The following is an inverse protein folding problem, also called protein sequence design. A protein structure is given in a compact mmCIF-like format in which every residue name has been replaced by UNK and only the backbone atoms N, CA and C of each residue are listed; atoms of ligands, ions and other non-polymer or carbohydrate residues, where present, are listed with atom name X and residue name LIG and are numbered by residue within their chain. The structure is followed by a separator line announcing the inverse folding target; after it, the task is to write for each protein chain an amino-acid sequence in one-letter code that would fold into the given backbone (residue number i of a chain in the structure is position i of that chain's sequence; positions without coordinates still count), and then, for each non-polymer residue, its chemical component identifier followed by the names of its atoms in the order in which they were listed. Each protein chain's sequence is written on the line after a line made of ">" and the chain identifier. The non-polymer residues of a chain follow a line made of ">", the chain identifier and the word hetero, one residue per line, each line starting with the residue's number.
data_IF_011760411675
#
_entry.id   IF_011760411675
#
_cell.length_a   1.000
_cell.length_b   1.000
_cell.length_c   1.000
_cell.angle_alpha   90.00
_cell.angle_beta   90.00
_cell.angle_gamma   90.00
#
_symmetry.space_group_name_H-M   'P 1'
#
loop_
_entity.id
_entity.type
_entity.pdbx_description
1 polymer ?
#
# COMPACT_ATOMS: atom_id res chain seq x y z
N UNK A 1 5.36 10.25 16.52
CA UNK A 1 4.76 9.33 16.42
C UNK A 1 4.97 8.94 18.29
N UNK A 2 3.78 8.86 18.75
CA UNK A 2 3.54 8.21 20.02
C UNK A 2 4.48 7.18 20.29
N UNK A 3 4.80 6.67 21.13
CA UNK A 3 5.76 5.63 22.07
C UNK A 3 5.33 4.81 21.70
N UNK A 4 3.97 4.34 21.76
CA UNK A 4 2.91 3.21 21.47
C UNK A 4 3.17 2.53 20.16
N UNK A 5 2.93 3.42 19.45
CA UNK A 5 3.28 3.15 18.08
C UNK A 5 4.26 2.30 17.47
N UNK A 6 5.54 3.28 17.53
CA UNK A 6 7.15 2.83 17.25
C UNK A 6 7.05 1.12 18.27
N UNK A 7 6.75 1.07 19.26
CA UNK A 7 6.94 -0.19 19.69
C UNK A 7 5.93 -1.55 19.00
N UNK A 8 4.83 -1.37 18.64
CA UNK A 8 4.26 -2.41 17.80
C UNK A 8 4.53 -2.00 16.33
N UNK A 9 5.23 -1.27 15.92
CA UNK A 9 5.59 -1.14 14.29
C UNK A 9 6.92 -1.83 14.05
N UNK A 10 7.78 -2.44 15.35
CA UNK A 10 8.88 -2.83 15.22
C UNK A 10 8.81 -4.40 15.30
N UNK A 11 7.35 -4.58 16.35
CA UNK A 11 7.08 -6.10 16.13
C UNK A 11 6.62 -6.57 14.78
N UNK A 12 6.05 -5.97 13.93
CA UNK A 12 5.25 -6.00 12.49
C UNK A 12 6.64 -6.14 11.89
N UNK A 13 7.88 -5.55 12.12
CA UNK A 13 8.67 -5.11 10.82
C UNK A 13 9.59 -6.73 11.13
N UNK A 14 9.71 -6.92 12.23
CA UNK A 14 10.85 -7.50 12.55
C UNK A 14 10.05 -9.37 12.04
N UNK A 15 8.72 -9.17 12.55
CA UNK A 15 8.05 -10.78 12.51
C UNK A 15 7.80 -10.64 11.03
N UNK A 16 7.35 -10.02 10.02
CA UNK A 16 7.75 -9.85 8.53
C UNK A 16 9.08 -10.22 7.98
N UNK A 17 9.94 -9.56 8.46
CA UNK A 17 11.33 -10.19 7.67
C UNK A 17 11.54 -11.12 8.37
N UNK A 18 11.56 -11.78 9.32
CA UNK A 18 11.47 -13.31 9.55
C UNK A 18 10.69 -13.91 8.68
N UNK A 19 9.46 -13.88 8.40
CA UNK A 19 8.51 -14.72 7.19
C UNK A 19 8.83 -14.84 5.73
N UNK A 20 9.69 -13.81 5.58
CA UNK A 20 10.46 -13.30 4.38
C UNK A 20 11.60 -14.58 4.22
N UNK A 21 12.56 -14.69 5.82
CA UNK A 21 13.93 -15.50 5.38
C UNK A 21 14.94 -14.13 5.10
N UNK A 22 14.65 -12.71 5.65
CA UNK A 22 15.40 -12.11 5.69
C UNK A 22 15.58 -10.95 6.58
N UNK A 23 15.60 -11.59 7.90
CA UNK A 23 15.42 -11.25 9.01
C UNK A 23 17.12 -10.94 9.22
N UNK A 24 17.21 -9.33 9.69
CA UNK A 24 18.88 -9.06 10.41
C UNK A 24 18.00 -7.75 11.35
N UNK A 25 19.82 -7.51 11.87
CA UNK A 25 18.98 -6.58 13.30
C UNK A 25 19.55 -5.31 11.71
N UNK A 26 20.02 -5.07 11.13
CA UNK A 26 20.33 -3.89 9.77
C UNK A 26 18.95 -3.82 8.96
N UNK A 27 18.42 -4.57 8.46
CA UNK A 27 17.03 -5.06 7.83
C UNK A 27 15.89 -4.22 8.56
N UNK A 28 15.88 -4.58 9.70
CA UNK A 28 14.71 -4.36 10.65
C UNK A 28 15.06 -2.58 11.05
N UNK A 29 16.36 -2.20 11.48
CA UNK A 29 16.31 -0.77 11.22
C UNK A 29 16.57 0.05 10.24
N UNK A 30 16.75 -0.56 8.75
CA UNK A 30 16.79 0.12 7.88
C UNK A 30 15.01 0.39 7.20
N UNK A 31 14.40 -0.46 7.91
CA UNK A 31 12.60 -0.58 7.28
C UNK A 31 12.27 0.53 8.14
N UNK A 32 12.69 0.70 9.47
CA UNK A 32 12.08 1.44 10.82
C UNK A 32 12.70 3.06 10.57
N UNK A 33 13.93 3.00 9.77
CA UNK A 33 14.52 4.53 9.61
C UNK A 33 13.45 4.95 8.31
N UNK A 34 13.17 3.80 7.29
CA UNK A 34 12.11 4.53 5.93
C UNK A 34 11.12 4.59 6.76
N UNK A 35 10.38 4.34 7.43
CA UNK A 35 9.39 4.58 7.88
C UNK A 35 9.19 6.12 8.79
N UNK A 36 10.76 6.30 9.59
CA UNK A 36 10.26 7.75 10.08
C UNK A 36 10.81 8.90 9.12
N UNK A 37 11.50 8.76 8.07
CA UNK A 37 11.85 9.49 7.00
C UNK A 37 10.64 9.97 5.87
N UNK A 38 10.21 8.37 6.02
CA UNK A 38 8.60 9.23 5.30
C UNK A 38 7.66 9.62 6.02
N UNK A 39 7.49 9.81 7.21
CA UNK A 39 6.78 10.66 7.67
C UNK A 39 7.36 12.13 7.89
N UNK A 40 8.74 11.91 8.12
CA UNK A 40 9.14 13.12 8.47
C UNK A 40 8.99 13.96 6.83
N UNK A 41 9.61 13.18 5.75
CA UNK A 41 9.46 14.21 4.32
C UNK A 41 8.15 14.76 3.93
N UNK A 42 7.06 13.95 3.89
CA UNK A 42 5.91 14.06 3.85
C UNK A 42 5.14 14.99 5.03
N UNK A 43 5.19 15.39 5.71
CA UNK A 43 4.91 16.15 6.95
C UNK A 43 4.49 17.57 6.14
N UNK A 44 5.01 17.96 5.09
CA UNK A 44 4.43 19.26 3.94
C UNK A 44 3.76 19.36 3.14
N UNK A 45 3.56 18.35 2.71
CA UNK A 45 2.96 18.06 1.15
C UNK A 45 2.23 17.26 1.05
N UNK A 46 1.02 17.48 0.15
CA UNK A 46 -0.44 16.26 0.08
C UNK A 46 0.11 15.11 -0.42
N UNK A 47 -0.92 14.29 0.14
CA UNK A 47 -0.81 12.65 -0.08
C UNK A 47 0.08 12.34 -1.41
N UNK A 48 1.44 11.95 -1.49
CA UNK A 48 1.85 10.79 -1.99
C UNK A 48 2.24 9.52 -1.71
N UNK A 49 1.82 8.53 -2.25
CA UNK A 49 1.87 7.14 -1.22
C UNK A 49 0.86 6.70 -0.58
N UNK A 50 0.97 5.15 -0.46
CA UNK A 50 -0.29 4.57 0.50
C UNK A 50 0.70 3.98 2.13
N UNK A 51 -0.06 4.26 2.94
CA UNK A 51 0.29 3.98 4.31
C UNK A 51 1.85 4.12 4.73
N UNK A 52 2.23 3.51 6.06
CA UNK A 52 3.24 4.04 6.51
C UNK A 52 4.26 4.00 6.07
N UNK A 53 4.84 3.33 4.24
CA UNK A 53 6.24 3.71 3.88
C UNK A 53 5.89 4.37 2.96
N UNK A 54 4.71 5.39 2.82
CA UNK A 54 4.32 5.85 1.49
C UNK A 54 3.96 5.33 0.02
N UNK A 55 4.45 3.91 0.35
CA UNK A 55 4.54 3.26 -1.00
C UNK A 55 3.29 3.89 -2.59
N UNK A 56 4.22 4.61 -3.79
CA UNK A 56 2.98 4.79 -4.77
C UNK A 56 2.43 3.27 -5.54
N UNK A 57 1.05 3.40 -5.61
CA UNK A 57 0.90 2.41 -6.50
C UNK A 57 1.37 1.85 -7.43
N UNK A 58 2.51 2.91 -8.45
CA UNK A 58 3.02 2.48 -9.93
C UNK A 58 4.51 1.65 -9.20
N UNK A 59 5.24 2.25 -7.93
CA UNK A 59 6.05 1.28 -7.35
C UNK A 59 5.62 -0.25 -7.12
N UNK A 60 3.99 -0.18 -6.41
CA UNK A 60 3.83 -1.67 -6.15
C UNK A 60 3.41 -2.57 -7.28
N UNK A 61 3.32 -2.29 -8.21
CA UNK A 61 3.18 -3.12 -9.76
C UNK A 61 4.33 -3.52 -10.11
N UNK A 62 5.31 -2.51 -10.29
CA UNK A 62 6.89 -2.75 -10.14
C UNK A 62 6.67 -4.09 -9.88
N UNK A 63 6.84 -3.67 -8.47
CA UNK A 63 7.64 -5.02 -7.95
C UNK A 63 7.08 -6.24 -8.29
N UNK A 64 5.62 -6.34 -8.15
CA UNK A 64 4.65 -7.54 -8.34
C UNK A 64 5.04 -8.02 -10.09
N UNK A 65 5.22 -7.06 -10.65
CA UNK A 65 5.19 -7.37 -12.15
C UNK A 65 6.76 -7.42 -12.49
N UNK A 66 7.61 -7.15 -11.91
CA UNK A 66 9.29 -6.75 -12.26
C UNK A 66 9.72 -7.65 -11.67
N UNK A 67 9.44 -7.74 -10.09
CA UNK A 67 10.35 -8.69 -9.54
C UNK A 67 9.50 -9.88 -8.84
N UNK A 68 8.42 -9.91 -8.37
CA UNK A 68 7.77 -11.13 -7.76
C UNK A 68 7.49 -12.14 -9.13
N UNK A 69 7.25 -11.66 -10.29
CA UNK A 69 6.53 -12.66 -10.95
C UNK A 69 7.57 -13.62 -11.19
N UNK A 70 9.05 -13.27 -11.34
CA UNK A 70 9.98 -13.73 -11.33
C UNK A 70 10.82 -15.15 -10.13
N UNK A 71 10.10 -14.81 -9.21
CA UNK A 71 10.14 -15.93 -7.76
C UNK A 71 9.42 -15.86 -7.47
N UNK A 72 8.57 -17.40 -7.94
CA UNK A 72 7.17 -17.72 -7.07
C UNK A 72 7.00 -18.12 -5.82
N UNK A 73 8.19 -18.62 -5.19
CA UNK A 73 8.27 -19.15 -3.87
C UNK A 73 7.72 -17.69 -3.28
N UNK A 74 8.65 -16.76 -3.23
CA UNK A 74 8.50 -15.43 -2.54
C UNK A 74 7.25 -14.92 -3.20
N UNK A 75 6.60 -14.49 -3.98
CA UNK A 75 5.43 -13.87 -4.87
C UNK A 75 4.16 -14.48 -3.99
N UNK A 76 4.46 -16.37 -3.50
CA UNK A 76 3.38 -16.71 -2.68
C UNK A 76 3.49 -16.33 -1.00
N UNK A 77 4.86 -16.32 -0.69
CA UNK A 77 5.13 -15.60 0.84
C UNK A 77 4.40 -14.11 0.95
N UNK A 78 4.78 -13.34 -0.13
CA UNK A 78 4.52 -12.03 0.18
C UNK A 78 2.66 -12.03 -0.10
N UNK A 79 2.23 -12.48 -0.81
CA UNK A 79 0.89 -12.49 -1.30
C UNK A 79 0.69 -13.17 0.21
N UNK A 80 0.57 -14.15 0.99
CA UNK A 80 0.32 -14.61 1.72
C UNK A 80 0.37 -13.76 2.99
N UNK A 81 0.98 -12.99 2.77
CA UNK A 81 1.12 -11.67 4.07
C UNK A 81 -0.03 -10.66 3.63
N UNK A 82 -0.68 -10.39 2.61
CA UNK A 82 -2.08 -9.76 2.48
C UNK A 82 -3.01 -10.63 2.44
N UNK A 83 -4.74 -10.01 2.53
CA UNK A 83 -5.82 -10.37 3.07
C UNK A 83 -6.55 -11.37 1.68
N UNK A 84 -6.61 -12.20 1.90
CA UNK A 84 -7.47 -12.96 0.83
C UNK A 84 -8.38 -12.04 -0.09
N UNK A 85 -9.70 -11.83 0.51
CA UNK A 85 -10.59 -10.84 -0.45
C UNK A 85 -9.92 -9.78 -0.92
N UNK A 86 -9.61 -8.89 0.38
CA UNK A 86 -9.74 -7.14 -0.26
C UNK A 86 -8.38 -6.91 -1.47
N UNK A 87 -7.24 -7.92 -1.36
CA UNK A 87 -6.15 -7.48 -2.01
C UNK A 87 -6.39 -8.23 -3.28
N UNK A 88 -7.55 -8.92 -3.88
CA UNK A 88 -8.38 -9.32 -5.12
C UNK A 88 -9.23 -7.96 -5.59
N UNK A 89 -9.89 -7.60 -4.89
CA UNK A 89 -10.75 -6.11 -4.87
C UNK A 89 -9.48 -5.20 -5.07
N UNK A 90 -8.89 -4.46 -4.39
CA UNK A 90 -7.90 -3.86 -4.55
C UNK A 90 -6.23 -3.92 -3.71
N UNK A 91 -5.51 -4.12 -4.65
CA UNK A 91 -4.20 -4.67 -3.82
C UNK A 91 -3.48 -3.62 -3.44
N UNK A 92 -3.88 -2.47 -3.79
CA UNK A 92 -3.31 -0.98 -3.27
C UNK A 92 -3.17 -0.41 -1.80
N UNK A 93 -4.56 -0.85 -1.45
CA UNK A 93 -5.15 -0.65 -0.76
C UNK A 93 -4.22 -1.33 1.12
N UNK A 94 -3.79 -2.63 0.58
CA UNK A 94 -3.53 -3.54 1.32
C UNK A 94 -2.16 -2.53 1.93
N UNK A 95 -1.42 -2.04 1.38
CA UNK A 95 -0.20 -0.79 1.49
C UNK A 95 -0.55 0.23 2.68
N UNK A 96 -1.95 0.99 3.03
CA UNK A 96 -2.45 1.28 3.64
C UNK A 96 -3.07 0.87 4.44
N UNK A 97 -3.66 -0.29 4.64
CA UNK A 97 -4.59 -1.12 5.75
C UNK A 97 -3.52 -2.22 6.32
N UNK A 98 -2.58 -2.92 6.41
CA UNK A 98 -2.00 -3.70 6.30
C UNK A 98 -0.48 -3.55 6.61
N UNK A 99 0.14 -3.34 7.80
CA UNK A 99 1.35 -2.78 8.02
C UNK A 99 2.48 -4.22 7.52
N UNK A 100 2.11 -5.52 7.74
CA UNK A 100 2.82 -6.16 7.35
C UNK A 100 3.51 -6.56 5.98
N UNK A 101 1.99 -6.79 5.32
CA UNK A 101 2.03 -6.21 3.77
C UNK A 101 2.81 -5.25 3.25
N UNK A 102 2.33 -4.07 3.86
CA UNK A 102 3.56 -2.66 3.37
C UNK A 102 5.07 -2.84 4.07
N UNK A 103 5.19 -3.64 4.52
CA UNK A 103 6.76 -3.55 5.40
C UNK A 103 7.29 -4.88 4.15
N UNK A 104 6.64 -5.69 3.78
CA UNK A 104 7.12 -6.93 2.77
C UNK A 104 7.54 -6.15 1.52
N UNK A 105 6.52 -5.31 1.22
CA UNK A 105 6.62 -4.67 -0.27
C UNK A 105 7.99 -3.66 -0.15
N UNK A 106 8.26 -3.16 0.96
CA UNK A 106 9.18 -2.05 1.25
C UNK A 106 10.39 -2.66 1.21
N UNK A 107 10.51 -3.84 1.99
CA UNK A 107 11.58 -4.55 1.70
C UNK A 107 12.17 -5.79 0.60
N UNK A 108 11.00 -5.61 -0.22
CA UNK A 108 11.19 -6.16 -2.39
C UNK A 108 12.16 -4.81 -2.34
N UNK A 109 11.82 -3.79 -2.23
CA UNK A 109 12.51 -2.36 -2.87
C UNK A 109 13.49 -2.51 -2.93
N UNK A 110 13.98 -2.52 -1.36
CA UNK A 110 15.77 -2.67 -1.30
C UNK A 110 16.33 -4.25 -1.76
N UNK A 111 15.85 -5.20 -1.75
CA UNK A 111 15.82 -6.35 -2.14
C UNK A 111 16.32 -6.94 -3.56
N UNK A 112 15.36 -6.47 -4.48
CA UNK A 112 15.42 -6.06 -5.79
C UNK A 112 16.21 -5.37 -6.36
N UNK A 113 17.47 -4.56 -5.35
CA UNK A 113 18.39 -3.88 -5.89
C UNK A 113 19.80 -4.49 -5.10
N UNK A 114 19.79 -5.92 -4.67
CA UNK A 114 20.60 -6.19 -4.44
C UNK A 114 22.06 -5.91 -3.71
N UNK A 115 21.38 -4.73 -2.56
CA UNK A 115 21.66 -4.43 -1.87
C UNK A 115 22.58 -5.07 -0.63
N UNK A 116 23.90 -4.55 -0.53
CA UNK A 116 24.37 -5.15 0.36
C UNK A 116 24.27 -4.08 1.65
N UNK A 117 23.56 -4.56 3.14
CA UNK A 117 22.94 -3.82 4.07
C UNK A 117 23.98 -2.90 4.74
N UNK A 118 24.60 -2.14 4.79
CA UNK A 118 25.59 -1.44 5.91
C UNK A 118 25.40 -2.05 7.70
N UNK A 119 26.25 -1.83 8.44
CA UNK A 119 26.07 -1.92 9.61
C UNK A 119 24.74 -2.24 10.47
N UNK A 120 24.24 -2.62 11.58
CA UNK A 120 23.16 -1.91 11.91
C UNK A 120 23.23 -0.23 12.85
N UNK A 121 24.45 -0.48 13.71
CA UNK A 121 24.82 0.86 14.15
C UNK A 121 25.13 2.39 12.73
N UNK A 122 25.81 1.84 11.84
CA UNK A 122 25.83 2.67 10.65
C UNK A 122 24.33 3.48 10.28
N UNK A 123 23.91 4.63 11.15
CA UNK A 123 22.63 5.10 10.73
C UNK A 123 22.82 6.14 9.09
N UNK A 124 24.01 5.98 9.04
CA UNK A 124 24.16 7.02 8.02
C UNK A 124 24.45 6.06 6.55
N UNK A 125 25.00 5.24 6.70
CA UNK A 125 24.66 4.01 5.79
C UNK A 125 23.24 4.04 5.40
N UNK A 126 22.66 3.60 6.59
CA UNK A 126 20.89 2.91 6.36
C UNK A 126 20.14 4.32 5.29
N UNK A 127 20.67 5.39 5.92
CA UNK A 127 20.42 6.50 5.61
C UNK A 127 20.48 6.98 3.85
N UNK A 128 21.83 6.71 3.58
CA UNK A 128 22.30 6.64 2.25
C UNK A 128 21.84 5.23 1.17
N UNK A 129 21.08 4.57 2.08
CA UNK A 129 20.73 3.19 0.98
C UNK A 129 18.80 3.55 0.92
N UNK A 130 18.17 4.43 1.86
CA UNK A 130 17.03 4.84 1.56
C UNK A 130 17.31 5.87 0.42
N UNK A 131 17.49 7.06 0.83
CA UNK A 131 17.87 8.12 0.03
C UNK A 131 18.23 7.44 -1.89
N UNK A 132 19.22 6.09 -2.16
CA UNK A 132 19.35 6.13 -2.98
C UNK A 132 18.21 5.16 -3.25
N UNK A 133 17.51 4.39 -2.91
CA UNK A 133 16.92 3.13 -3.37
C UNK A 133 15.43 3.41 -3.14
N UNK A 134 14.80 4.36 -1.97
CA UNK A 134 13.61 4.13 -1.97
C UNK A 134 12.72 5.35 -2.25
N UNK A 135 13.91 6.85 -2.46
CA UNK A 135 13.16 8.15 -2.83
C UNK A 135 13.48 7.84 -4.11
N UNK A 136 14.13 7.31 -4.96
CA UNK A 136 14.68 7.45 -6.39
C UNK A 136 13.42 6.31 -7.22
N UNK A 137 12.96 5.61 -6.30
CA UNK A 137 11.84 4.60 -7.16
C UNK A 137 10.74 4.99 -7.46
N UNK A 138 10.58 6.21 -7.99
CA UNK A 138 9.40 7.12 -8.77
C UNK A 138 9.86 7.43 -9.80
N UNK A 139 11.51 7.20 -10.30
CA UNK A 139 11.49 7.47 -12.00
C UNK A 139 10.92 5.87 -12.48
N UNK A 140 10.44 5.54 -13.58
CA UNK A 140 10.33 4.53 -14.50
C UNK A 140 11.31 4.34 -15.06
N UNK A 141 11.91 3.20 -14.56
CA UNK A 141 12.83 2.21 -15.43
C UNK A 141 12.18 1.52 -16.45
N UNK A 142 11.73 1.77 -17.77
CA UNK A 142 11.85 0.80 -19.36
C UNK A 142 11.16 1.66 -20.32
N UNK A 143 11.46 1.68 -21.34
CA UNK A 143 10.80 2.55 -22.52
C UNK A 143 9.64 2.58 -23.12
N UNK A 144 9.19 1.70 -22.09
CA UNK A 144 7.30 1.75 -22.53
C UNK A 144 6.37 1.16 -21.44
N UNK A 145 6.28 1.69 -20.21
CA UNK A 145 5.31 1.49 -18.73
C UNK A 145 4.30 1.22 -19.70
N UNK A 146 3.63 0.50 -18.95
CA UNK A 146 1.75 0.39 -19.40
C UNK A 146 1.80 1.55 -17.87
N UNK A 147 1.09 2.34 -18.41
CA UNK A 147 0.49 3.59 -17.76
C UNK A 147 -0.32 3.43 -16.24
N UNK A 148 0.50 3.88 -15.38
CA UNK A 148 -0.16 3.58 -14.01
C UNK A 148 -1.40 3.36 -14.21
N UNK A 149 -2.71 2.69 -13.75
CA UNK A 149 -3.92 3.28 -13.03
C UNK A 149 -4.25 3.95 -12.53
N UNK A 150 -4.67 5.21 -12.80
CA UNK A 150 -5.01 6.40 -12.04
C UNK A 150 -6.46 5.57 -11.01
N UNK A 151 -6.53 6.32 -9.56
CA UNK A 151 -7.37 5.99 -8.68
C UNK A 151 -8.73 6.16 -9.79
N UNK A 152 -9.55 5.32 -9.85
CA UNK A 152 -10.88 6.04 -10.74
C UNK A 152 -11.69 6.41 -9.77
N UNK A 153 -12.28 8.00 -9.87
CA UNK A 153 -12.83 8.76 -9.17
C UNK A 153 -14.35 7.71 -9.01
N UNK A 154 -14.63 7.86 -8.16
CA UNK A 154 -15.88 6.98 -7.15
C UNK A 154 -17.03 7.27 -8.51
N UNK A 155 -17.91 6.73 -8.99
CA UNK A 155 -18.70 6.92 -9.63
C UNK A 155 -19.74 7.63 -8.79
N UNK A 156 -19.81 8.91 -9.44
CA UNK A 156 -21.20 9.72 -9.03
C UNK A 156 -22.40 9.22 -9.86
N UNK A 157 -23.09 8.38 -9.58
CA UNK A 157 -24.21 8.22 -9.85
C UNK A 157 -25.27 9.64 -10.02
N UNK A 158 -25.19 10.16 -10.93
CA UNK A 158 -26.25 11.13 -11.40
C UNK A 158 -27.05 10.43 -11.63
N UNK A 159 -27.95 10.10 -10.79
CA UNK A 159 -29.70 10.11 -10.94
C UNK A 159 -30.27 11.56 -10.70
N UNK A 160 -30.42 12.41 -11.99
CA UNK A 160 -31.30 13.26 -11.64
C UNK A 160 -32.90 12.96 -12.38
N UNK A 161 -33.78 13.52 -11.71
CA UNK A 161 -34.89 12.70 -11.59
C UNK A 161 -35.64 13.36 -13.37
N UNK A 162 -36.01 12.08 -14.00
CA UNK A 162 -36.94 12.60 -15.17
C UNK A 162 -38.88 13.21 -14.39
N UNK A 163 -38.70 14.24 -14.58
CA UNK A 163 -40.20 14.88 -14.26
C UNK A 163 -41.10 14.50 -15.50
N UNK A 164 -42.26 14.02 -15.69
CA UNK A 164 -43.39 13.96 -16.70
C UNK A 164 -44.53 13.64 -16.39
N UNK A 165 -45.16 14.98 -16.48
CA UNK A 165 -46.55 14.89 -15.97
C UNK A 165 -47.01 13.89 -16.96
N UNK A 166 -48.31 13.17 -16.94
CA UNK A 166 -49.87 13.83 -16.88
C UNK A 166 -51.05 12.97 -16.54
N UNK A 167 -51.82 13.33 -16.18
CA UNK A 167 -53.35 13.22 -16.15
C UNK A 167 -54.19 11.66 -16.43
N UNK A 168 -54.42 10.56 -14.99
CA UNK A 168 -56.12 10.65 -15.27
C UNK A 168 -56.61 9.88 -13.98
N UNK A 169 -57.47 10.09 -13.30
CA UNK A 169 -58.68 9.26 -12.60
C UNK A 169 -58.15 8.85 -11.25
N UNK A 170 -58.85 9.59 -10.23
CA UNK A 170 -60.10 9.39 -9.08
C UNK A 170 -60.90 8.51 -9.50
N UNK A 171 -60.88 7.67 -8.01
CA UNK A 171 -61.92 6.86 -7.53
C UNK A 171 -61.63 6.52 -5.97
N UNK A 172 -62.18 6.36 -5.15
CA UNK A 172 -62.44 6.42 -3.52
C UNK A 172 -62.37 4.77 -3.04
N UNK A 173 -62.18 4.94 -1.74
CA UNK A 173 -62.60 3.71 -0.34
C UNK A 173 -61.80 2.21 -0.71
N UNK A 174 -61.39 1.56 0.47
CA UNK A 174 -62.02 1.15 1.62
C UNK A 174 -61.17 1.23 3.16
N UNK A 175 -61.34 1.85 4.14
CA UNK A 175 -61.11 1.34 5.54
C UNK A 175 -61.68 -0.25 5.75
N UNK A 176 -60.03 -1.35 5.94
CA UNK A 176 -60.68 -2.57 6.84
C UNK A 176 -59.83 -2.35 7.91
N UNK A 177 -60.38 -2.79 9.73
CA UNK A 177 -60.04 -2.82 10.45
C UNK A 177 -60.47 -4.40 10.42
N UNK A 178 -59.60 -5.20 11.65
CA UNK A 178 -59.92 -6.68 12.12
C UNK A 178 -58.28 -7.33 12.43
N UNK A 179 -58.12 -7.40 13.98
CA UNK A 179 -59.20 -7.88 14.71
C UNK A 179 -58.14 -8.16 16.06
#
# INVERSE_FOLDING_TARGET
>A
MDNFDSVNIKFVIAHTLKTLGAYSTAAAKLLELTASLQAEHFSAKPQSGLGLYRIEPCTHLQIWDGYLAFKPDLASTVRGLASQKAFLQNPHLELATNQGYASAIAWMIYQRRELTLPDAEDQQGLTACWTKYFTDSAKPVQPNPRPCPQPQKPLTGSHSPAHSDDHTKRFPAKQLTAT
#
